data_IF_397345787698
#
_entry.id   IF_397345787698
#
_cell.length_a   1.000
_cell.length_b   1.000
_cell.length_c   1.000
_cell.angle_alpha   90.00
_cell.angle_beta   90.00
_cell.angle_gamma   90.00
#
_symmetry.space_group_name_H-M   'P 1'
#
loop_
_entity.id
_entity.type
_entity.pdbx_description
1 polymer ?
#
# COMPACT_ATOMS: atom_id res chain seq x y z
N UNK A 1 7.38 -7.17 9.72
CA UNK A 1 6.24 -6.51 9.87
C UNK A 1 6.84 -4.79 9.43
N UNK A 2 6.27 -3.72 8.46
CA UNK A 2 6.47 -2.48 8.70
C UNK A 2 4.91 -2.13 9.13
N UNK A 3 5.12 -1.35 10.01
CA UNK A 3 3.73 0.03 10.68
C UNK A 3 4.15 1.05 10.00
N UNK A 4 3.49 1.79 9.32
CA UNK A 4 3.11 2.77 8.73
C UNK A 4 2.03 3.81 9.59
N UNK A 5 2.40 4.97 9.96
CA UNK A 5 1.31 5.67 10.38
C UNK A 5 1.07 7.11 9.28
N UNK A 6 0.51 7.10 8.51
CA UNK A 6 -0.70 8.35 7.51
C UNK A 6 -1.50 8.69 7.92
N UNK A 7 -2.08 10.16 7.32
CA UNK A 7 -3.17 10.44 7.15
C UNK A 7 -4.26 9.85 6.19
N UNK A 8 -5.70 10.24 6.71
CA UNK A 8 -6.94 9.78 6.09
C UNK A 8 -6.53 10.78 4.60
N UNK A 9 -6.75 10.22 3.57
CA UNK A 9 -7.06 10.84 2.00
C UNK A 9 -6.04 11.32 1.54
N UNK A 10 -4.78 10.73 2.03
CA UNK A 10 -3.34 10.52 1.21
C UNK A 10 -3.23 9.47 0.14
N UNK A 11 -2.41 9.58 -0.80
CA UNK A 11 -1.65 8.35 -1.60
C UNK A 11 -1.16 7.47 -1.10
N UNK A 12 -1.80 5.97 -1.37
CA UNK A 12 -0.99 4.88 -0.77
C UNK A 12 0.45 4.74 -1.69
N UNK A 13 0.71 4.82 -2.93
CA UNK A 13 1.67 5.55 -3.61
C UNK A 13 2.98 5.93 -3.06
N UNK A 14 2.40 7.50 -2.75
CA UNK A 14 3.27 8.44 -1.94
C UNK A 14 3.75 7.86 -0.94
N UNK A 15 3.14 7.25 0.25
CA UNK A 15 3.02 6.96 1.61
C UNK A 15 3.78 5.74 1.25
N UNK A 16 4.05 4.79 0.30
CA UNK A 16 5.17 4.27 0.05
C UNK A 16 5.92 3.99 -0.10
N UNK A 17 6.02 4.84 -0.92
CA UNK A 17 7.68 5.23 -1.40
C UNK A 17 8.24 6.22 -0.32
N UNK A 18 7.39 7.26 0.70
CA UNK A 18 8.01 7.88 1.21
C UNK A 18 8.36 7.37 2.93
N UNK A 19 8.03 6.17 3.17
CA UNK A 19 8.50 4.93 4.01
C UNK A 19 9.48 4.40 3.62
N UNK A 20 10.08 4.54 2.26
CA UNK A 20 11.31 3.43 1.59
C UNK A 20 10.72 1.71 1.81
N UNK A 21 9.33 1.64 1.58
CA UNK A 21 8.67 0.53 1.38
C UNK A 21 8.89 -0.41 -0.34
N UNK A 22 8.92 1.11 -1.29
CA UNK A 22 8.82 0.81 -2.37
C UNK A 22 9.99 1.94 -3.01
N UNK A 23 10.95 1.47 -3.99
CA UNK A 23 12.02 2.47 -4.36
C UNK A 23 11.41 3.25 -5.38
N UNK A 24 10.22 3.45 -5.70
CA UNK A 24 9.64 4.44 -7.08
C UNK A 24 8.34 4.39 -6.86
N UNK A 25 7.49 5.36 -7.47
CA UNK A 25 6.14 5.14 -7.58
C UNK A 25 6.05 4.50 -8.67
N UNK A 26 7.26 4.22 -9.60
CA UNK A 26 6.86 2.94 -11.24
C UNK A 26 6.65 1.52 -10.40
N UNK A 27 7.47 1.13 -9.42
CA UNK A 27 7.21 -0.16 -8.21
C UNK A 27 5.97 -0.44 -8.69
N UNK A 28 5.47 0.72 -7.52
CA UNK A 28 4.10 0.75 -7.44
C UNK A 28 2.36 0.61 -8.30
N UNK A 29 3.23 1.00 -9.35
CA UNK A 29 2.27 1.38 -10.81
C UNK A 29 2.43 -0.19 -11.32
N UNK A 30 3.94 -1.00 -11.47
CA UNK A 30 4.16 -2.33 -11.48
C UNK A 30 3.26 -3.35 -11.06
N UNK A 31 3.31 -2.92 -9.72
CA UNK A 31 2.48 -4.14 -8.76
C UNK A 31 1.10 -3.84 -8.27
N UNK A 32 0.38 -2.91 -8.49
CA UNK A 32 -0.87 -3.04 -8.67
C UNK A 32 -1.23 -3.44 -10.00
N UNK A 33 -0.26 -3.03 -11.23
CA UNK A 33 -1.36 -3.49 -12.46
C UNK A 33 -1.13 -5.32 -12.68
N UNK A 34 -0.11 -5.70 -11.88
CA UNK A 34 0.37 -6.95 -12.06
C UNK A 34 -0.51 -7.19 -10.71
N UNK A 35 -1.47 -6.84 -10.51
CA UNK A 35 -2.58 -7.70 -9.48
C UNK A 35 -1.39 -8.71 -8.01
N UNK A 36 -0.32 -7.26 -7.66
CA UNK A 36 1.20 -8.10 -6.35
C UNK A 36 0.46 -7.81 -5.21
N UNK A 37 -0.34 -6.77 -5.15
CA UNK A 37 -0.68 -6.02 -3.49
C UNK A 37 -1.86 -6.38 -3.42
N UNK A 38 -1.97 -7.41 -2.01
CA UNK A 38 -2.89 -7.95 -1.40
C UNK A 38 -3.75 -6.70 -0.31
N UNK A 39 -4.83 -6.41 -0.26
CA UNK A 39 -5.06 -5.50 1.17
C UNK A 39 -5.61 -6.41 1.87
N UNK A 40 -5.06 -6.98 3.03
CA UNK A 40 -5.43 -8.68 3.46
C UNK A 40 -6.32 -8.16 4.59
N UNK A 41 -6.78 -6.72 4.97
CA UNK A 41 -8.21 -6.09 6.10
C UNK A 41 -9.58 -6.67 5.25
N UNK A 42 -9.31 -6.10 3.09
CA UNK A 42 -10.63 -6.33 2.80
C UNK A 42 -10.66 -7.74 2.23
N UNK A 43 -9.34 -8.78 2.43
CA UNK A 43 -9.55 -9.54 1.52
C UNK A 43 -9.50 -9.70 0.03
N UNK A 44 -9.38 -8.34 -0.74
CA UNK A 44 -9.21 -7.69 -1.95
C UNK A 44 -8.14 -7.54 -2.79
N UNK A 45 -7.35 -7.31 -4.11
CA UNK A 45 -6.49 -7.04 -4.28
C UNK A 45 -6.73 -5.39 -4.87
N UNK A 46 -5.34 -4.72 -5.06
CA UNK A 46 -5.65 -3.24 -5.02
C UNK A 46 -5.37 -3.56 -6.63
N UNK A 47 -6.06 -3.37 -7.53
CA UNK A 47 -6.25 -2.24 -8.89
C UNK A 47 -5.93 -0.85 -9.10
N UNK A 48 -5.93 -0.24 -8.25
CA UNK A 48 -6.40 1.08 -8.17
C UNK A 48 -5.04 1.77 -8.13
N UNK A 49 -4.13 2.78 -8.81
CA UNK A 49 -3.15 2.86 -8.45
C UNK A 49 -2.93 4.29 -7.97
N UNK A 50 -4.35 4.92 -7.91
CA UNK A 50 -4.80 6.46 -6.78
C UNK A 50 -5.37 5.70 -5.82
N UNK A 51 -5.17 4.49 -5.31
CA UNK A 51 -6.30 4.50 -4.37
C UNK A 51 -5.41 5.03 -2.83
N UNK A 52 -6.90 6.14 -2.52
CA UNK A 52 -6.58 6.59 -1.46
C UNK A 52 -6.77 6.12 -0.13
N UNK A 53 -5.99 6.25 1.53
CA UNK A 53 -5.69 5.66 2.82
C UNK A 53 -7.55 6.31 2.77
N UNK A 54 -8.17 5.45 3.43
CA UNK A 54 -9.77 5.90 3.95
C UNK A 54 -9.64 5.29 5.62
N UNK A 55 -9.15 4.24 5.76
CA UNK A 55 -8.86 3.42 6.94
C UNK A 55 -7.55 2.82 7.51
N UNK A 56 -7.32 2.64 8.33
CA UNK A 56 -6.67 1.44 8.60
C UNK A 56 -6.47 -0.06 8.46
N UNK A 57 -5.16 -0.15 7.23
CA UNK A 57 -5.76 -1.58 6.54
C UNK A 57 -4.47 -2.33 6.71
N UNK A 58 -4.06 -3.46 6.15
CA UNK A 58 -2.96 -4.24 6.18
C UNK A 58 -2.74 -4.81 4.72
N UNK A 59 -1.64 -4.09 4.30
CA UNK A 59 -1.44 -4.86 2.42
C UNK A 59 -0.14 -5.81 2.92
N UNK A 60 -0.19 -6.63 1.78
CA UNK A 60 0.08 -7.52 1.88
C UNK A 60 1.09 -7.22 0.17
N UNK A 61 2.31 -7.10 0.12
CA UNK A 61 2.73 -6.62 -1.34
C UNK A 61 3.67 -7.69 -1.43
N UNK A 62 3.58 -8.22 -2.50
CA UNK A 62 4.09 -9.71 -3.22
C UNK A 62 4.43 -11.09 -2.18
N UNK A 63 5.11 -11.61 -1.94
CA UNK A 63 5.22 -13.08 -1.17
C UNK A 63 5.86 -12.31 0.23
N UNK A 64 6.80 -11.25 0.03
CA UNK A 64 7.84 -11.36 0.89
C UNK A 64 7.46 -9.93 1.85
N UNK A 65 6.52 -8.75 1.71
CA UNK A 65 6.27 -7.20 1.91
C UNK A 65 4.97 -7.28 2.47
N UNK A 66 5.29 -7.21 3.60
CA UNK A 66 3.82 -6.32 4.55
C UNK A 66 3.50 -5.07 5.17
N UNK A 67 2.91 -4.73 5.12
CA UNK A 67 2.71 -3.42 5.68
C UNK A 67 1.59 -3.52 6.13
N UNK A 68 2.04 -2.42 7.36
CA UNK A 68 0.68 -2.18 7.82
C UNK A 68 0.32 -0.73 8.09
N UNK A 69 -0.86 0.12 7.29
CA UNK A 69 -1.19 1.24 7.76
C UNK A 69 -2.12 1.32 8.53
N UNK A 70 -1.77 2.29 9.32
CA UNK A 70 -2.40 2.80 10.70
C UNK A 70 -2.80 4.33 10.23
N UNK A 71 -4.35 4.81 10.41
CA UNK A 71 -4.47 6.12 10.21
C UNK A 71 -4.74 6.67 11.79
N UNK A 72 -4.14 7.77 11.60
CA UNK A 72 -4.14 8.66 12.62
C UNK A 72 -5.62 9.64 12.47
#
# INVERSE_FOLDING_TARGET
>A
MQEIKCQIGELLSEILVKNKILSSKGEWRRLVLGNAIHNLAKNQNITDVNLKIAEDLTLKIGKKKFVKILTK
#
